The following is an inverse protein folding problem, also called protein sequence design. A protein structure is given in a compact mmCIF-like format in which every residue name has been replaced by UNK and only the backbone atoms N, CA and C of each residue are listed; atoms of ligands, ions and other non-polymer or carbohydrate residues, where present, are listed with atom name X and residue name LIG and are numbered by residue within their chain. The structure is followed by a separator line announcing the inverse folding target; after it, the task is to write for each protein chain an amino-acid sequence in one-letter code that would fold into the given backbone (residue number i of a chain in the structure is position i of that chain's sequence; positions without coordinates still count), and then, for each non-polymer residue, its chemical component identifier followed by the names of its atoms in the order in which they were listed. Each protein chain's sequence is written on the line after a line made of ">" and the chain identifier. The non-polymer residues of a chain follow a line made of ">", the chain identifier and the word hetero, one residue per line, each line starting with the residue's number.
data_IF_306586489993
#
_entry.id   IF_306586489993
#
_cell.length_a   1.000
_cell.length_b   1.000
_cell.length_c   1.000
_cell.angle_alpha   90.00
_cell.angle_beta   90.00
_cell.angle_gamma   90.00
#
_symmetry.space_group_name_H-M   'P 1'
#
loop_
_entity.id
_entity.type
_entity.pdbx_description
1 polymer ?
#
# COMPACT_ATOMS: atom_id res chain seq x y z
N UNK A 1 39.61 -4.78 -4.06
CA UNK A 1 38.78 -5.45 -2.81
C UNK A 1 37.35 -4.22 -2.72
N UNK A 2 37.94 -2.99 -2.73
CA UNK A 2 36.73 -1.79 -3.10
C UNK A 2 35.74 -1.72 -3.94
N UNK A 3 36.38 -2.29 -5.25
CA UNK A 3 35.02 -2.19 -6.06
C UNK A 3 34.19 -3.15 -6.05
N UNK A 4 34.23 -4.37 -5.26
CA UNK A 4 33.19 -4.97 -4.98
C UNK A 4 31.96 -4.68 -4.57
N UNK A 5 32.01 -3.45 -3.28
CA UNK A 5 30.97 -2.58 -2.42
C UNK A 5 30.30 -1.64 -3.16
N UNK A 6 30.63 -1.69 -4.57
CA UNK A 6 29.95 -0.67 -4.95
C UNK A 6 28.98 -0.87 -6.15
N UNK A 7 28.54 -2.43 -5.73
CA UNK A 7 27.65 -3.17 -6.57
C UNK A 7 27.19 -3.84 -5.97
N UNK A 8 27.07 -3.37 -4.60
CA UNK A 8 25.32 -3.88 -3.60
C UNK A 8 24.09 -3.10 -3.11
N UNK A 9 24.30 -1.97 -3.49
CA UNK A 9 22.86 -1.48 -3.75
C UNK A 9 22.03 -2.34 -4.18
N UNK A 10 20.95 -2.64 -3.55
CA UNK A 10 19.54 -3.18 -4.64
C UNK A 10 19.10 -1.79 -5.50
N UNK A 11 19.43 -2.20 -6.84
CA UNK A 11 18.72 -1.21 -7.59
C UNK A 11 17.53 -1.10 -7.47
N UNK A 12 16.64 -0.47 -6.79
CA UNK A 12 15.29 -0.39 -6.31
C UNK A 12 14.76 0.98 -6.80
N UNK A 13 13.51 0.66 -7.76
CA UNK A 13 13.33 1.69 -8.09
C UNK A 13 12.03 2.62 -7.08
N UNK A 14 11.99 3.42 -6.61
CA UNK A 14 10.75 4.40 -6.06
C UNK A 14 9.85 5.19 -6.95
N UNK A 15 8.67 4.82 -7.25
CA UNK A 15 7.62 5.73 -7.46
C UNK A 15 6.65 5.93 -6.24
N UNK A 16 6.38 7.27 -6.16
CA UNK A 16 5.67 7.93 -5.46
C UNK A 16 4.76 8.98 -6.32
N UNK A 17 3.27 8.93 -5.08
CA UNK A 17 2.14 9.56 -5.96
C UNK A 17 1.68 9.12 -7.02
N UNK A 18 1.68 7.37 -6.66
CA UNK A 18 1.23 6.88 -7.95
C UNK A 18 -0.66 6.89 -7.62
N UNK A 19 -0.98 6.82 -9.08
CA UNK A 19 -2.71 6.42 -9.31
C UNK A 19 -2.97 5.66 -10.31
N UNK A 20 -3.02 4.48 -9.96
CA UNK A 20 -3.29 3.17 -10.51
C UNK A 20 -4.84 2.77 -11.00
N UNK A 21 -4.44 2.18 -12.43
CA UNK A 21 -6.18 1.80 -12.52
C UNK A 21 -5.93 0.14 -13.38
N UNK A 22 -6.71 -0.79 -12.50
CA UNK A 22 -6.84 -2.21 -13.23
C UNK A 22 -8.51 -2.66 -13.24
N UNK A 23 -9.00 -3.51 -13.82
CA UNK A 23 -10.18 -4.00 -14.29
C UNK A 23 -11.60 -2.36 -14.03
N UNK A 24 -10.96 -1.41 -14.67
CA UNK A 24 -11.55 -0.29 -14.09
C UNK A 24 -12.20 0.46 -12.78
N UNK A 25 -11.08 -0.49 -12.10
CA UNK A 25 -10.97 0.38 -10.50
C UNK A 25 -9.66 1.01 -10.51
N UNK A 26 -9.68 2.26 -9.90
CA UNK A 26 -8.41 3.24 -8.93
C UNK A 26 -8.28 2.95 -8.41
N UNK A 27 -6.92 2.96 -7.80
CA UNK A 27 -6.52 3.16 -6.43
C UNK A 27 -5.54 3.66 -5.94
N UNK A 28 -4.64 4.31 -4.99
CA UNK A 28 -3.26 5.00 -4.89
C UNK A 28 -2.49 4.49 -4.47
N UNK A 29 -1.41 4.52 -4.35
CA UNK A 29 -0.31 4.55 -3.75
C UNK A 29 0.70 5.57 -3.45
N UNK A 30 0.88 5.72 -1.82
CA UNK A 30 1.72 6.62 -1.53
C UNK A 30 3.17 6.43 -2.08
N UNK A 31 3.58 5.54 -1.66
CA UNK A 31 5.48 5.12 -2.41
C UNK A 31 5.07 3.87 -2.93
N UNK A 32 5.81 3.20 -3.85
CA UNK A 32 5.97 1.95 -4.35
C UNK A 32 7.15 1.95 -3.99
N UNK A 33 8.25 0.99 -3.62
CA UNK A 33 9.49 0.39 -4.01
C UNK A 33 9.22 -0.61 -4.53
N UNK A 34 10.55 -1.11 -5.65
CA UNK A 34 10.06 -1.95 -6.71
C UNK A 34 11.92 -2.56 -6.54
N UNK A 35 11.81 -3.92 -6.34
CA UNK A 35 13.36 -4.42 -5.90
C UNK A 35 13.14 -5.48 -7.22
N UNK A 36 14.41 -6.51 -7.17
CA UNK A 36 14.10 -7.14 -8.16
C UNK A 36 13.62 -8.75 -8.13
N UNK A 37 13.27 -9.04 -6.86
CA UNK A 37 12.54 -9.97 -6.29
C UNK A 37 11.13 -9.64 -5.78
N UNK A 38 10.92 -8.54 -5.14
CA UNK A 38 9.92 -7.95 -4.05
C UNK A 38 9.70 -6.65 -4.40
N UNK A 39 7.96 -6.49 -4.32
CA UNK A 39 7.71 -4.86 -4.37
C UNK A 39 6.34 -4.75 -3.22
N UNK A 40 6.92 -3.24 -2.52
CA UNK A 40 6.63 -2.98 -1.51
C UNK A 40 5.48 -1.83 -1.69
N UNK A 41 4.43 -2.35 -1.39
CA UNK A 41 3.71 -0.89 -1.21
C UNK A 41 3.53 -0.37 0.29
N UNK A 42 3.56 0.79 0.30
CA UNK A 42 3.61 1.79 1.47
C UNK A 42 2.57 2.76 1.18
N UNK A 43 1.59 2.58 1.85
CA UNK A 43 0.44 3.30 1.95
C UNK A 43 0.35 4.11 3.93
N UNK A 44 1.10 5.50 3.99
CA UNK A 44 0.71 5.96 5.45
C UNK A 44 -0.27 6.66 5.56
N UNK A 45 -1.48 6.14 6.50
CA UNK A 45 -2.43 6.11 7.55
C UNK A 45 -2.15 6.89 8.41
N UNK A 46 -1.90 7.97 8.48
CA UNK A 46 -1.98 8.94 9.97
C UNK A 46 -3.33 9.11 10.23
N UNK A 47 -4.20 7.96 11.36
CA UNK A 47 -5.62 8.48 11.88
C UNK A 47 -4.89 8.44 13.38
N UNK A 48 -5.83 10.21 13.69
CA UNK A 48 -5.69 10.55 15.14
C UNK A 48 -7.07 10.34 15.55
N UNK A 49 -6.52 9.68 17.35
CA UNK A 49 -7.93 10.00 17.50
C UNK A 49 -8.15 8.67 17.91
N UNK A 50 -9.16 8.25 18.90
CA UNK A 50 -9.36 7.21 20.12
C UNK A 50 -10.44 6.04 18.68
N UNK A 51 -10.40 4.76 18.46
CA UNK A 51 -11.17 4.28 17.37
C UNK A 51 -11.42 2.75 18.03
N UNK A 52 -12.50 2.08 17.88
CA UNK A 52 -12.52 1.08 18.12
C UNK A 52 -13.63 0.21 17.06
N UNK A 53 -13.33 -0.96 17.62
CA UNK A 53 -14.25 -1.89 16.36
C UNK A 53 -15.88 -2.57 17.00
N UNK A 54 -16.58 -2.70 16.23
CA UNK A 54 -17.99 -3.33 16.78
C UNK A 54 -17.96 -4.27 16.54
N UNK A 55 -19.26 -5.03 17.45
CA UNK A 55 -19.15 -6.52 16.68
C UNK A 55 -19.53 -7.10 15.26
N UNK A 56 -19.19 -6.26 14.58
CA UNK A 56 -19.62 -6.38 12.90
C UNK A 56 -18.37 -6.11 12.29
N UNK A 57 -17.60 -5.95 12.97
CA UNK A 57 -16.01 -5.56 12.52
C UNK A 57 -15.80 -4.26 11.84
N UNK A 58 -16.69 -3.35 11.99
CA UNK A 58 -16.65 -2.08 11.26
C UNK A 58 -15.98 -1.12 12.34
N UNK A 59 -15.21 -0.03 11.75
CA UNK A 59 -14.54 0.71 12.57
C UNK A 59 -15.30 2.10 12.86
N UNK A 60 -15.29 2.35 14.44
CA UNK A 60 -15.66 3.62 14.43
C UNK A 60 -15.04 4.64 15.03
N UNK A 61 -15.43 5.84 15.80
CA UNK A 61 -14.89 7.03 16.31
C UNK A 61 -15.22 6.47 17.74
N UNK A 62 -14.66 6.94 19.09
CA UNK A 62 -15.67 7.08 20.00
C UNK A 62 -16.38 7.93 20.54
N UNK A 63 -16.71 8.82 19.44
CA UNK A 63 -17.70 9.76 19.48
C UNK A 63 -18.93 9.28 18.38
N UNK A 64 -18.96 7.91 18.03
CA UNK A 64 -20.04 7.33 17.44
C UNK A 64 -20.41 7.33 16.38
N UNK A 65 -18.94 7.85 15.08
CA UNK A 65 -18.85 8.17 13.99
C UNK A 65 -18.65 6.27 13.17
N UNK A 66 -19.23 6.14 11.88
CA UNK A 66 -18.59 4.87 11.46
C UNK A 66 -17.38 5.74 10.47
N UNK A 67 -15.86 4.79 10.43
CA UNK A 67 -14.86 5.38 9.82
C UNK A 67 -14.58 4.43 8.86
N UNK A 68 -14.17 4.66 7.24
CA UNK A 68 -13.58 3.65 6.63
C UNK A 68 -12.65 2.99 7.22
N UNK A 69 -12.92 1.67 7.32
CA UNK A 69 -11.28 0.90 7.84
C UNK A 69 -10.14 1.22 7.04
N UNK A 70 -9.21 1.66 7.20
CA UNK A 70 -7.92 2.18 6.97
C UNK A 70 -7.36 0.51 6.21
N UNK A 71 -7.08 -0.20 7.22
CA UNK A 71 -6.81 -1.60 6.99
C UNK A 71 -7.69 -2.38 5.63
N UNK A 72 -8.50 -2.57 5.83
CA UNK A 72 -9.62 -2.64 3.97
C UNK A 72 -9.13 -2.23 3.32
N UNK A 73 -9.04 -0.90 3.11
CA UNK A 73 -8.68 0.16 2.26
C UNK A 73 -6.97 -0.48 1.85
N UNK A 74 -6.02 -0.83 2.93
CA UNK A 74 -4.85 -1.12 2.47
C UNK A 74 -4.85 -2.73 1.76
N UNK A 75 -6.03 -3.78 2.02
CA UNK A 75 -5.36 -5.14 1.32
C UNK A 75 -6.47 -5.07 0.09
N UNK A 76 -7.38 -4.08 0.10
CA UNK A 76 -7.66 -3.67 -1.62
C UNK A 76 -6.97 -3.11 -2.55
N UNK A 77 -5.90 -2.44 -1.94
CA UNK A 77 -4.98 -1.89 -2.94
C UNK A 77 -3.79 -2.97 -3.13
N UNK A 78 -3.91 -3.58 -1.93
CA UNK A 78 -2.60 -4.85 -2.12
C UNK A 78 -3.13 -5.88 -3.44
N UNK A 79 -4.51 -6.04 -3.16
CA UNK A 79 -4.70 -6.87 -4.19
C UNK A 79 -5.32 -6.83 -5.68
N UNK A 80 -5.60 -5.32 -6.19
CA UNK A 80 -5.56 -4.16 -6.95
C UNK A 80 -4.18 -4.28 -7.49
N UNK A 81 -3.23 -4.21 -7.02
CA UNK A 81 -1.85 -4.14 -7.20
C UNK A 81 -1.23 -5.85 -7.78
N UNK A 82 -1.68 -7.00 -7.32
CA UNK A 82 -1.31 -8.04 -7.64
C UNK A 82 -2.14 -8.26 -9.11
N UNK A 83 -3.55 -8.04 -8.87
CA UNK A 83 -4.08 -8.15 -10.15
C UNK A 83 -3.39 -7.10 -11.40
N UNK A 84 -2.81 -5.97 -11.53
CA UNK A 84 -2.27 -5.14 -12.15
C UNK A 84 -0.86 -5.92 -12.69
N UNK A 85 -0.33 -6.75 -11.66
CA UNK A 85 1.07 -6.99 -11.86
C UNK A 85 0.61 -8.52 -12.67
N UNK A 86 -0.06 -9.69 -12.58
CA UNK A 86 -0.72 -9.78 -13.45
C UNK A 86 -0.94 -9.94 -14.74
N UNK A 87 -1.86 -8.30 -14.74
CA UNK A 87 -1.70 -8.45 -16.34
C UNK A 87 -0.56 -7.74 -16.99
N UNK A 88 0.29 -7.55 -16.48
CA UNK A 88 1.86 -6.73 -16.87
C UNK A 88 2.73 -7.90 -17.52
N UNK A 89 2.71 -9.19 -16.83
CA UNK A 89 3.12 -10.30 -17.06
C UNK A 89 4.13 -10.93 -15.79
#
# INVERSE_FOLDING_TARGET
>A
YDDWMNALEPEHLILNDLLLEVNGSLFQVDSLVIFQDMIYLIDVKNHEGDYYYDSSGKLWTIFGKEVKDPLLQLKRSESLMRQLLHTLG
#
